data_IF_043925510391
#
_entry.id   IF_043925510391
#
_cell.length_a   1.000
_cell.length_b   1.000
_cell.length_c   1.000
_cell.angle_alpha   90.00
_cell.angle_beta   90.00
_cell.angle_gamma   90.00
#
_symmetry.space_group_name_H-M   'P 1'
#
loop_
_entity.id
_entity.type
_entity.pdbx_description
1 polymer ?
#
# COMPACT_ATOMS: atom_id res chain seq x y z
N UNK A 1 -63.65 -10.02 10.00
CA UNK A 1 -63.53 -9.32 8.95
C UNK A 1 -62.40 -8.94 8.47
N UNK A 2 -62.26 -9.84 7.70
CA UNK A 2 -60.52 -9.66 6.83
C UNK A 2 -60.45 -8.39 5.55
N UNK A 3 -59.65 -7.33 5.82
CA UNK A 3 -58.47 -6.91 4.97
C UNK A 3 -57.33 -6.62 5.59
N UNK A 4 -56.02 -7.08 4.85
CA UNK A 4 -54.74 -6.74 5.09
C UNK A 4 -54.59 -5.90 3.77
N UNK A 5 -53.39 -4.90 4.14
CA UNK A 5 -52.37 -4.84 3.02
C UNK A 5 -52.24 -3.18 3.29
N UNK A 6 -50.53 -2.64 2.96
CA UNK A 6 -49.30 -3.52 2.00
C UNK A 6 -48.31 -2.15 2.59
N UNK A 7 -47.12 -2.76 2.69
CA UNK A 7 -45.71 -1.91 2.74
C UNK A 7 -45.32 -2.21 0.97
N UNK A 8 -45.25 -0.56 0.54
CA UNK A 8 -44.75 -0.54 -0.38
C UNK A 8 -42.65 -0.71 -0.66
N UNK A 9 -43.04 -1.92 -0.96
CA UNK A 9 -41.38 -2.15 -1.63
C UNK A 9 -41.13 -1.47 -2.70
N UNK A 10 -40.20 -0.27 -3.27
CA UNK A 10 -39.52 -0.21 -4.68
C UNK A 10 -38.27 -0.96 -4.43
N UNK A 11 -38.13 -1.57 -5.19
CA UNK A 11 -37.99 -2.04 -6.39
C UNK A 11 -36.94 -1.53 -7.07
N UNK A 12 -35.77 -2.65 -7.30
CA UNK A 12 -34.97 -2.74 -8.64
C UNK A 12 -34.95 -2.11 -9.23
N UNK A 13 -33.85 -1.03 -10.21
CA UNK A 13 -34.13 -1.39 -11.34
C UNK A 13 -32.67 -2.17 -11.87
N UNK A 14 -32.75 -3.20 -12.67
CA UNK A 14 -31.68 -3.09 -13.64
C UNK A 14 -31.99 -2.97 -14.89
N UNK A 15 -30.46 -2.51 -14.91
CA UNK A 15 -30.79 -1.33 -16.97
C UNK A 15 -29.25 -2.37 -17.39
N UNK A 16 -29.25 -3.49 -18.07
CA UNK A 16 -28.89 -4.09 -19.19
C UNK A 16 -29.34 -3.12 -20.06
N UNK A 17 -27.98 -2.94 -21.20
CA UNK A 17 -28.18 -2.89 -22.20
C UNK A 17 -26.58 -2.10 -23.16
N UNK A 18 -26.01 -2.96 -23.83
CA UNK A 18 -25.35 -2.40 -25.01
C UNK A 18 -23.57 -3.45 -25.34
N UNK A 19 -23.68 -4.12 -25.89
CA UNK A 19 -22.59 -4.73 -26.20
C UNK A 19 -22.03 -3.71 -27.23
N UNK A 20 -20.56 -3.78 -27.19
CA UNK A 20 -20.37 -3.30 -28.81
C UNK A 20 -18.44 -4.33 -28.87
N UNK A 21 -18.21 -5.22 -29.62
CA UNK A 21 -17.35 -6.07 -29.90
C UNK A 21 -15.80 -5.25 -31.07
N UNK A 22 -14.75 -4.94 -30.03
CA UNK A 22 -13.74 -5.13 -31.19
C UNK A 22 -12.12 -5.50 -30.48
N UNK A 23 -12.65 -6.92 -31.55
CA UNK A 23 -11.38 -7.93 -31.16
C UNK A 23 -10.32 -7.10 -32.51
N UNK A 24 -8.84 -6.66 -31.82
CA UNK A 24 -7.55 -6.38 -32.67
C UNK A 24 -7.04 -7.47 -32.33
N UNK A 25 -6.60 -8.64 -32.87
CA UNK A 25 -5.58 -9.59 -33.20
C UNK A 25 -4.79 -8.93 -33.68
N UNK A 26 -3.39 -8.97 -33.41
CA UNK A 26 -2.35 -8.50 -34.46
C UNK A 26 -1.54 -9.43 -34.00
N UNK A 27 -1.67 -10.96 -34.49
CA UNK A 27 -0.17 -11.73 -35.06
C UNK A 27 0.94 -11.28 -35.14
N UNK A 28 1.91 -10.98 -34.99
CA UNK A 28 3.36 -10.88 -35.05
C UNK A 28 4.06 -12.29 -35.34
N UNK A 29 4.47 -12.64 -36.41
CA UNK A 29 4.87 -13.95 -36.69
C UNK A 29 6.11 -13.15 -36.79
N UNK A 30 7.51 -13.34 -36.00
CA UNK A 30 9.04 -13.31 -36.09
C UNK A 30 9.55 -14.31 -36.33
N UNK A 31 10.24 -15.09 -37.38
CA UNK A 31 10.59 -15.80 -37.86
C UNK A 31 12.27 -15.94 -36.90
N UNK A 32 12.37 -17.18 -36.09
CA UNK A 32 13.45 -17.60 -35.60
C UNK A 32 14.86 -17.85 -36.14
N UNK A 33 15.32 -17.11 -36.62
CA UNK A 33 16.79 -17.91 -37.22
C UNK A 33 18.06 -18.27 -36.74
N UNK A 34 17.98 -19.83 -36.88
CA UNK A 34 19.52 -20.03 -35.94
C UNK A 34 20.54 -19.13 -35.58
N UNK A 35 21.05 -19.68 -34.44
CA UNK A 35 22.71 -18.89 -34.14
C UNK A 35 23.43 -19.96 -33.82
N UNK A 36 24.59 -20.21 -34.49
CA UNK A 36 25.19 -20.87 -34.49
C UNK A 36 26.15 -20.89 -33.17
N UNK A 37 26.42 -22.49 -32.34
CA UNK A 37 27.20 -22.79 -31.62
C UNK A 37 28.52 -22.09 -31.94
N UNK A 38 29.17 -21.22 -31.12
CA UNK A 38 30.57 -20.92 -31.30
C UNK A 38 31.37 -21.86 -29.92
N UNK A 39 32.63 -22.47 -30.09
CA UNK A 39 33.05 -22.97 -29.33
C UNK A 39 34.12 -22.73 -28.26
N UNK A 40 34.17 -22.84 -26.87
CA UNK A 40 34.77 -22.08 -25.89
C UNK A 40 36.03 -21.91 -26.47
N UNK A 41 36.29 -20.67 -25.57
CA UNK A 41 37.83 -19.97 -25.32
C UNK A 41 38.23 -19.95 -24.08
N UNK A 42 39.38 -19.64 -23.61
CA UNK A 42 39.56 -20.31 -22.17
C UNK A 42 39.76 -19.35 -21.00
N UNK A 43 39.54 -19.56 -20.25
CA UNK A 43 39.15 -18.87 -18.78
C UNK A 43 40.71 -17.79 -18.58
N UNK A 44 40.40 -16.59 -18.13
CA UNK A 44 41.42 -16.05 -17.36
C UNK A 44 41.60 -15.83 -15.72
N UNK A 45 42.17 -16.85 -15.19
CA UNK A 45 42.35 -16.52 -13.82
C UNK A 45 42.99 -15.09 -13.58
N UNK A 46 42.20 -14.81 -12.43
CA UNK A 46 42.95 -13.66 -11.41
C UNK A 46 42.89 -14.66 -10.46
N UNK A 47 43.96 -14.30 -9.47
CA UNK A 47 44.13 -14.96 -8.06
C UNK A 47 43.62 -14.36 -7.10
N UNK A 48 43.03 -15.17 -5.98
CA UNK A 48 43.02 -14.85 -4.50
C UNK A 48 42.75 -13.26 -3.81
N UNK A 49 41.06 -12.89 -4.21
CA UNK A 49 40.68 -11.55 -3.02
C UNK A 49 40.12 -12.44 -1.55
N UNK A 50 40.47 -11.99 -0.62
CA UNK A 50 40.53 -12.57 0.50
C UNK A 50 38.52 -12.57 0.51
N UNK A 51 38.38 -13.39 1.02
CA UNK A 51 36.68 -13.95 1.39
C UNK A 51 36.78 -13.17 2.69
N UNK A 52 35.88 -11.88 2.51
CA UNK A 52 35.06 -11.12 3.67
C UNK A 52 34.08 -12.29 3.87
N UNK A 53 33.82 -12.55 5.42
CA UNK A 53 32.76 -13.11 5.69
C UNK A 53 31.66 -12.07 5.87
N UNK A 54 31.20 -11.94 4.55
CA UNK A 54 29.84 -11.00 4.58
C UNK A 54 28.73 -11.66 4.91
N UNK A 55 28.28 -11.61 6.49
CA UNK A 55 26.85 -11.58 6.94
C UNK A 55 25.33 -11.21 5.77
N UNK A 56 25.31 -12.52 5.38
CA UNK A 56 23.84 -11.81 4.63
C UNK A 56 22.89 -10.76 5.32
N UNK A 57 23.37 -9.38 5.12
CA UNK A 57 21.84 -9.09 4.81
C UNK A 57 20.67 -9.68 4.78
N UNK A 58 19.68 -9.82 5.58
CA UNK A 58 18.58 -10.10 5.33
C UNK A 58 17.97 -9.35 3.73
N UNK A 59 17.89 -10.08 2.86
CA UNK A 59 17.04 -9.83 1.24
C UNK A 59 15.84 -9.55 2.04
N UNK A 60 15.92 -8.26 1.00
CA UNK A 60 14.14 -7.63 1.08
C UNK A 60 13.00 -8.84 1.14
N UNK A 61 13.28 -9.88 0.45
CA UNK A 61 12.73 -11.18 0.07
C UNK A 61 11.72 -11.86 1.22
N UNK A 62 12.93 -11.57 2.85
CA UNK A 62 12.86 -12.92 3.59
C UNK A 62 11.78 -12.08 4.56
N UNK A 63 11.46 -10.67 4.55
CA UNK A 63 10.84 -10.22 5.45
C UNK A 63 12.21 -10.00 6.90
N UNK A 64 11.32 -9.01 7.53
CA UNK A 64 11.96 -8.67 9.01
C UNK A 64 11.38 -9.64 10.09
N UNK A 65 12.37 -10.09 11.35
CA UNK A 65 11.21 -10.16 12.34
C UNK A 65 9.75 -9.10 13.13
N UNK A 66 9.41 -9.31 14.01
CA UNK A 66 8.70 -8.42 14.45
C UNK A 66 9.01 -7.42 14.91
N UNK A 67 8.58 -5.78 14.49
CA UNK A 67 9.04 -4.66 15.69
C UNK A 67 7.92 -3.30 15.37
N UNK A 68 7.81 -2.95 15.89
CA UNK A 68 6.76 -2.31 16.02
C UNK A 68 7.37 -0.81 14.91
N UNK A 69 6.85 0.11 14.49
CA UNK A 69 6.90 1.20 14.28
C UNK A 69 6.77 2.27 15.00
N UNK A 70 8.54 3.20 15.04
CA UNK A 70 8.52 4.31 15.71
C UNK A 70 7.96 5.70 14.92
N UNK A 71 8.93 5.73 13.93
CA UNK A 71 8.64 7.16 12.95
C UNK A 71 8.59 6.36 11.68
N UNK A 72 8.51 7.46 10.99
CA UNK A 72 8.11 7.41 8.93
C UNK A 72 8.33 8.86 8.48
N UNK A 73 9.33 8.30 7.37
CA UNK A 73 9.32 9.73 6.87
C UNK A 73 9.05 9.30 5.28
N UNK A 74 8.48 10.31 4.57
CA UNK A 74 8.20 10.25 3.31
C UNK A 74 8.92 11.24 2.10
N UNK A 75 9.93 11.89 1.54
CA UNK A 75 10.67 12.62 1.57
C UNK A 75 9.73 13.50 0.05
N UNK A 76 9.01 12.19 -0.69
CA UNK A 76 8.50 13.05 -1.89
C UNK A 76 7.21 14.15 -1.65
N UNK A 77 6.77 14.10 -0.21
CA UNK A 77 5.22 14.71 0.06
C UNK A 77 5.74 15.32 1.17
N UNK A 78 7.17 15.52 2.06
CA UNK A 78 7.40 16.09 2.75
C UNK A 78 6.88 15.45 4.73
N UNK A 79 6.17 14.37 4.63
CA UNK A 79 6.07 13.38 5.50
C UNK A 79 6.94 13.49 6.60
N UNK A 80 7.43 14.00 7.95
CA UNK A 80 8.18 13.73 9.38
C UNK A 80 7.29 13.30 10.34
N UNK A 81 7.12 12.16 10.92
CA UNK A 81 6.59 11.71 11.92
C UNK A 81 7.52 11.19 12.73
N UNK A 82 8.11 11.90 14.02
CA UNK A 82 8.72 11.06 15.05
C UNK A 82 8.32 10.25 16.14
N UNK A 83 6.93 10.29 15.88
CA UNK A 83 6.01 9.25 16.49
C UNK A 83 5.06 8.83 15.94
N UNK A 84 4.95 7.24 16.00
CA UNK A 84 3.84 6.43 15.27
C UNK A 84 2.93 6.04 16.41
N UNK A 85 1.85 6.17 16.20
CA UNK A 85 0.76 5.80 17.51
C UNK A 85 0.05 4.46 17.39
N UNK A 86 -0.64 3.69 18.17
CA UNK A 86 -0.72 2.31 18.15
C UNK A 86 -2.54 2.81 17.75
N UNK A 87 -2.97 2.05 16.46
CA UNK A 87 -4.49 1.74 16.16
C UNK A 87 -4.89 0.93 15.89
N UNK A 88 -6.19 0.88 16.83
CA UNK A 88 -6.61 -0.53 16.69
C UNK A 88 -8.28 -0.46 15.96
N UNK A 89 -9.22 -1.23 16.55
CA UNK A 89 -10.54 -0.93 15.54
C UNK A 89 -11.60 -0.53 16.02
N UNK A 90 -12.58 0.29 16.17
CA UNK A 90 -13.89 0.56 17.11
C UNK A 90 -14.73 -0.36 17.36
N UNK A 91 -15.77 -0.51 17.98
CA UNK A 91 -16.43 -1.34 18.23
C UNK A 91 -17.56 -1.80 17.01
N UNK A 92 -17.48 -1.09 16.30
CA UNK A 92 -18.14 -0.98 14.97
C UNK A 92 -17.27 -1.72 13.76
N UNK A 93 -16.20 -2.28 14.21
CA UNK A 93 -15.15 -2.68 13.17
C UNK A 93 -14.44 -1.86 12.19
N UNK A 94 -14.29 -0.48 12.49
CA UNK A 94 -13.69 0.60 11.47
C UNK A 94 -12.09 0.48 12.26
N UNK A 95 -11.36 1.40 11.12
CA UNK A 95 -9.95 1.70 11.54
C UNK A 95 -9.84 2.62 12.62
N UNK A 96 -9.34 2.91 13.83
CA UNK A 96 -9.20 3.86 14.48
C UNK A 96 -8.69 5.13 14.31
N UNK A 97 -8.59 6.44 14.31
CA UNK A 97 -8.36 7.48 13.84
C UNK A 97 -7.67 8.23 14.36
N UNK A 98 -6.36 8.96 14.00
CA UNK A 98 -5.97 9.45 15.20
C UNK A 98 -6.54 11.07 15.44
N UNK A 99 -6.48 10.93 16.50
CA UNK A 99 -7.15 12.93 17.41
C UNK A 99 -7.36 14.14 16.52
N UNK A 100 -6.15 14.02 16.04
CA UNK A 100 -4.93 15.32 15.47
C UNK A 100 -4.61 15.43 14.20
N UNK A 101 -4.86 16.47 13.62
CA UNK A 101 -4.06 16.55 12.38
C UNK A 101 -2.84 15.78 11.44
N UNK A 102 -1.69 15.82 12.56
CA UNK A 102 -0.44 15.42 12.28
C UNK A 102 0.04 14.25 12.80
N UNK A 103 -0.65 13.92 13.30
CA UNK A 103 -0.35 12.68 13.91
C UNK A 103 -0.54 11.30 13.01
N UNK A 104 0.17 10.12 13.03
CA UNK A 104 0.64 9.25 11.29
C UNK A 104 0.29 7.99 12.83
N UNK A 105 -0.57 6.81 12.82
CA UNK A 105 -1.00 5.57 13.75
C UNK A 105 -1.10 4.84 12.63
N UNK A 106 -0.80 3.46 13.30
CA UNK A 106 -0.39 1.71 12.77
C UNK A 106 -1.58 1.29 13.31
N UNK A 107 -1.82 0.52 12.45
CA UNK A 107 -2.81 -0.82 12.49
C UNK A 107 -2.24 -1.77 13.23
N UNK A 108 -2.69 -1.71 14.74
CA UNK A 108 -1.98 -3.39 15.58
C UNK A 108 -2.60 -4.30 15.11
N UNK A 109 -3.26 -4.68 14.56
CA UNK A 109 -4.17 -5.99 13.93
C UNK A 109 -3.49 -6.45 12.39
N UNK A 110 -2.37 -5.60 12.07
CA UNK A 110 -1.41 -5.71 10.60
C UNK A 110 -0.62 -6.10 11.26
N UNK A 111 0.33 -6.85 10.42
CA UNK A 111 1.86 -6.87 10.55
C UNK A 111 2.44 -5.85 10.33
N UNK A 112 3.79 -5.83 11.55
CA UNK A 112 4.71 -5.11 11.45
C UNK A 112 5.28 -4.12 10.76
N UNK A 113 5.65 -3.26 10.15
CA UNK A 113 6.62 -2.61 9.01
C UNK A 113 7.92 -3.45 8.84
N UNK A 114 7.64 -4.41 7.49
CA UNK A 114 8.96 -5.52 7.32
C UNK A 114 8.96 -6.94 7.53
N UNK A 115 7.57 -7.36 7.99
CA UNK A 115 7.37 -8.45 8.18
C UNK A 115 6.38 -8.97 7.06
N UNK A 116 5.97 -10.04 6.07
CA UNK A 116 5.36 -10.60 5.71
C UNK A 116 3.76 -10.22 5.94
N UNK A 117 3.22 -9.50 4.62
CA UNK A 117 2.01 -9.14 4.51
C UNK A 117 2.56 -7.05 4.70
N UNK A 118 1.22 -6.39 4.49
CA UNK A 118 1.05 -5.55 4.65
C UNK A 118 0.37 -4.80 6.07
N UNK A 119 1.68 -3.93 6.27
CA UNK A 119 2.17 -2.85 7.89
C UNK A 119 0.83 -2.08 6.90
N UNK A 120 -0.21 -1.24 8.03
CA UNK A 120 -1.27 -0.30 7.57
C UNK A 120 -0.55 0.92 8.20
N UNK A 121 -0.47 1.89 7.83
CA UNK A 121 -0.35 3.39 8.41
C UNK A 121 -1.19 4.45 8.08
N UNK A 122 -1.91 5.12 8.97
CA UNK A 122 -3.03 5.87 8.30
C UNK A 122 -2.91 7.48 9.29
N UNK A 123 -3.24 7.90 8.41
CA UNK A 123 -3.05 9.75 9.11
C UNK A 123 -4.75 10.20 8.17
N UNK A 124 -4.80 11.63 9.22
CA UNK A 124 -5.44 12.66 8.29
C UNK A 124 -5.11 13.04 6.94
N UNK A 125 -5.94 13.25 5.67
CA UNK A 125 -5.80 14.59 4.88
C UNK A 125 -5.90 16.09 5.34
N UNK A 126 -6.81 16.20 6.56
CA UNK A 126 -7.18 17.46 6.84
C UNK A 126 -7.67 16.87 8.17
N UNK A 127 -7.33 17.71 9.76
CA UNK A 127 -8.28 18.00 11.11
C UNK A 127 -8.56 18.96 11.10
N UNK A 128 -9.90 19.56 11.44
CA UNK A 128 -10.10 21.21 11.62
C UNK A 128 -9.85 21.85 10.98
N UNK A 129 -9.56 22.18 10.13
CA UNK A 129 -8.96 22.81 8.71
C UNK A 129 -7.13 23.00 8.88
N UNK A 130 -6.75 22.25 9.72
CA UNK A 130 -5.53 21.72 9.45
C UNK A 130 -5.20 21.23 8.48
N UNK A 131 -4.37 20.85 7.58
CA UNK A 131 -3.51 19.86 6.68
C UNK A 131 -3.23 18.75 7.69
N UNK A 132 -3.37 17.50 7.61
CA UNK A 132 -3.02 16.38 8.10
C UNK A 132 -1.64 16.10 7.63
N UNK A 133 -1.25 15.19 8.35
CA UNK A 133 -0.08 14.50 7.96
C UNK A 133 0.29 13.72 6.69
N UNK A 134 -0.99 13.22 5.53
CA UNK A 134 -1.18 12.68 4.52
C UNK A 134 -1.85 13.56 3.64
N UNK A 135 -2.06 14.61 4.30
CA UNK A 135 -2.44 15.34 2.92
C UNK A 135 -1.92 15.47 1.45
N UNK A 136 -0.70 15.21 1.65
CA UNK A 136 -0.30 14.90 -0.04
C UNK A 136 -0.03 13.53 -0.45
N UNK A 137 -1.04 12.62 0.16
CA UNK A 137 -0.54 11.33 -0.33
C UNK A 137 -0.83 10.56 -1.43
N UNK A 138 -2.08 11.81 -2.12
CA UNK A 138 -2.28 10.97 -3.50
C UNK A 138 -1.29 12.01 -4.17
N UNK A 139 -0.32 12.48 -4.02
CA UNK A 139 0.78 13.02 -5.07
C UNK A 139 1.80 12.33 -4.74
N UNK A 140 1.77 11.18 -4.03
CA UNK A 140 2.75 10.09 -4.58
C UNK A 140 3.18 9.20 -5.49
N UNK A 141 4.32 9.07 -5.87
CA UNK A 141 4.50 7.91 -7.25
C UNK A 141 4.80 7.00 -7.10
N UNK A 142 4.86 5.96 -8.23
CA UNK A 142 5.88 4.90 -7.86
C UNK A 142 7.17 5.30 -8.28
N UNK A 143 8.32 4.33 -7.52
CA UNK A 143 9.17 4.67 -7.12
C UNK A 143 9.37 5.49 -5.95
N UNK A 144 8.82 6.16 -5.42
CA UNK A 144 9.27 7.22 -4.80
C UNK A 144 9.15 6.12 -2.94
N UNK A 145 9.81 6.85 -1.85
CA UNK A 145 10.11 6.15 -0.67
C UNK A 145 9.29 5.81 0.20
N UNK A 146 9.33 5.65 1.32
CA UNK A 146 8.48 5.80 2.20
C UNK A 146 9.91 5.05 3.65
N UNK A 147 10.28 5.55 4.75
CA UNK A 147 11.29 5.31 5.39
C UNK A 147 10.09 4.58 6.69
N UNK A 148 10.46 4.16 7.19
CA UNK A 148 10.03 3.52 8.50
C UNK A 148 10.73 2.90 9.20
N UNK A 149 11.09 4.05 10.33
CA UNK A 149 11.71 3.76 11.58
C UNK A 149 10.87 2.69 12.36
N UNK A 150 12.29 1.61 12.69
CA UNK A 150 11.85 0.04 13.84
C UNK A 150 12.01 0.63 14.92
N UNK A 151 11.16 -0.10 15.98
CA UNK A 151 11.59 0.12 17.40
C UNK A 151 13.23 -0.71 17.41
N UNK A 152 13.50 -1.65 17.30
CA UNK A 152 14.63 -2.36 16.93
C UNK A 152 16.01 -2.23 15.98
N UNK A 153 15.55 -0.80 16.18
CA UNK A 153 16.91 0.18 15.50
C UNK A 153 17.28 0.33 14.22
N UNK A 154 16.48 -0.49 13.38
CA UNK A 154 16.48 -0.82 11.81
C UNK A 154 15.21 0.03 11.26
N UNK A 155 15.85 0.65 9.82
CA UNK A 155 15.22 1.51 9.00
C UNK A 155 14.34 0.29 7.82
N UNK A 156 13.21 0.37 7.79
CA UNK A 156 12.62 -0.49 6.28
C UNK A 156 11.76 0.81 5.48
N UNK A 157 12.75 0.06 4.16
CA UNK A 157 12.45 1.30 3.05
C UNK A 157 12.02 0.59 2.28
N UNK A 158 10.25 1.11 1.91
CA UNK A 158 9.46 1.11 1.10
C UNK A 158 9.64 1.79 -0.19
N UNK A 159 9.36 0.75 -1.51
CA UNK A 159 8.89 1.72 -2.48
C UNK A 159 7.58 1.53 -3.29
N UNK A 160 7.06 2.90 -3.59
CA UNK A 160 5.82 3.12 -3.68
C UNK A 160 6.00 2.51 -5.03
N UNK A 161 5.13 1.94 -5.46
CA UNK A 161 4.50 1.01 -6.52
C UNK A 161 3.25 1.27 -7.50
N UNK A 162 2.63 1.53 -6.19
CA UNK A 162 0.51 1.69 -6.99
C UNK A 162 0.32 3.29 -6.02
N UNK A 163 -0.50 3.99 -6.45
CA UNK A 163 -1.26 5.07 -5.47
C UNK A 163 -2.86 5.02 -6.40
N UNK A 164 -4.17 4.53 -5.42
CA UNK A 164 -5.03 4.61 -6.00
C UNK A 164 -6.05 5.72 -4.94
N UNK A 165 -7.46 5.27 -5.57
CA UNK A 165 -8.36 6.05 -4.73
C UNK A 165 -9.54 4.91 -4.93
N UNK A 166 -10.44 4.96 -3.98
CA UNK A 166 -11.28 3.93 -3.51
C UNK A 166 -12.52 4.83 -2.89
N UNK A 167 -13.92 4.83 -3.78
CA UNK A 167 -15.13 5.04 -2.90
C UNK A 167 -15.34 4.46 -1.51
N UNK A 168 -15.30 4.96 -0.67
CA UNK A 168 -15.90 4.72 0.72
C UNK A 168 -17.25 3.01 0.48
N UNK A 169 -17.73 3.28 -0.58
CA UNK A 169 -18.84 2.55 -0.59
C UNK A 169 -18.57 1.08 -1.30
N UNK A 170 -17.65 1.19 -2.14
CA UNK A 170 -16.71 0.15 -2.87
C UNK A 170 -15.59 -0.42 -2.15
N UNK A 171 -14.91 0.35 -0.94
CA UNK A 171 -13.69 0.03 -0.80
C UNK A 171 -13.25 -1.55 -0.55
N UNK A 172 -12.06 -2.06 -1.08
CA UNK A 172 -11.56 -3.61 -1.63
C UNK A 172 -10.87 -3.74 -0.44
N UNK A 173 -11.33 -4.15 0.79
CA UNK A 173 -11.33 -4.18 2.29
C UNK A 173 -10.14 -5.16 2.20
N UNK A 174 -10.21 -6.97 0.69
CA UNK A 174 -9.58 -7.92 0.95
C UNK A 174 -8.31 -7.53 0.47
N UNK A 175 -8.44 -6.37 -0.65
CA UNK A 175 -7.08 -5.85 -1.76
C UNK A 175 -6.29 -5.06 -0.49
N UNK A 176 -6.75 -4.43 0.26
CA UNK A 176 -5.69 -3.15 0.81
C UNK A 176 -5.33 -4.25 2.32
N UNK A 177 -5.81 -4.90 2.83
CA UNK A 177 -5.63 -5.76 4.40
C UNK A 177 -5.72 -7.01 4.60
N UNK A 178 -5.97 -8.10 3.02
CA UNK A 178 -5.66 -9.02 2.84
C UNK A 178 -3.98 -9.09 2.86
N UNK A 179 -3.42 -10.38 3.05
CA UNK A 179 -2.03 -10.65 3.36
C UNK A 179 -1.31 -11.11 2.09
N UNK A 180 -0.37 -10.64 1.87
CA UNK A 180 0.46 -10.72 1.04
C UNK A 180 1.75 -11.41 1.29
N UNK A 181 2.16 -12.79 0.61
CA UNK A 181 3.87 -13.16 0.69
C UNK A 181 4.53 -12.29 1.19
N UNK A 182 5.04 -11.02 0.76
CA UNK A 182 6.25 -10.20 0.67
C UNK A 182 5.47 -9.26 1.57
N UNK A 183 6.97 -8.24 2.33
CA UNK A 183 6.74 -7.66 3.56
C UNK A 183 6.08 -6.16 2.31
N UNK A 184 4.58 -5.73 2.53
CA UNK A 184 4.09 -4.53 2.23
C UNK A 184 3.92 -3.26 2.94
N UNK A 185 3.57 -2.42 2.83
CA UNK A 185 3.29 -1.28 3.28
C UNK A 185 1.87 -0.54 2.83
N UNK A 186 1.03 -0.23 3.70
CA UNK A 186 -0.42 0.54 2.81
C UNK A 186 -0.08 2.07 3.48
N UNK A 187 0.01 2.97 3.22
CA UNK A 187 -0.42 4.32 3.42
C UNK A 187 -2.04 4.43 3.35
N UNK A 188 -2.41 4.76 4.21
CA UNK A 188 -4.10 5.06 4.10
C UNK A 188 -4.70 6.73 4.57
N UNK A 189 -4.90 7.35 3.88
CA UNK A 189 -5.79 8.40 4.07
C UNK A 189 -7.54 9.12 3.63
N UNK A 190 -8.46 9.94 4.16
CA UNK A 190 -9.03 10.23 3.68
C UNK A 190 -9.26 11.28 2.29
N UNK A 191 -10.07 10.76 1.13
CA UNK A 191 -9.98 11.27 -0.16
C UNK A 191 -11.06 11.88 -0.86
N UNK A 192 -10.70 12.50 -2.07
CA UNK A 192 -11.66 12.48 -3.09
C UNK A 192 -12.79 13.71 -2.54
N UNK A 193 -14.08 13.75 -2.83
CA UNK A 193 -15.13 15.23 -2.67
C UNK A 193 -15.25 14.91 -1.22
N UNK A 194 -15.25 16.45 -0.78
CA UNK A 194 -15.89 16.24 0.94
C UNK A 194 -17.56 16.58 0.47
N UNK A 195 -17.86 15.76 1.15
CA UNK A 195 -19.47 15.78 1.68
C UNK A 195 -20.02 16.40 2.70
N UNK A 196 -20.41 17.54 2.29
CA UNK A 196 -20.91 18.87 3.81
C UNK A 196 -21.73 18.29 4.19
N UNK A 197 -23.10 17.33 3.53
CA UNK A 197 -23.63 17.10 4.37
C UNK A 197 -23.25 15.93 5.87
N UNK A 198 -22.91 14.98 5.18
CA UNK A 198 -22.08 13.87 6.27
C UNK A 198 -20.40 14.40 7.22
N UNK A 199 -19.82 15.42 6.44
CA UNK A 199 -18.86 15.87 7.40
C UNK A 199 -17.85 14.82 6.63
N UNK A 200 -17.85 14.14 5.65
CA UNK A 200 -16.98 13.01 5.49
C UNK A 200 -16.25 13.44 3.82
N UNK A 201 -15.33 13.19 3.88
CA UNK A 201 -14.76 12.42 2.50
C UNK A 201 -15.02 11.28 2.08
N UNK A 202 -15.56 11.65 0.66
CA UNK A 202 -16.26 10.26 -0.04
C UNK A 202 -15.45 8.97 -0.44
N UNK A 203 -13.91 9.36 -0.87
CA UNK A 203 -13.15 8.46 -0.94
C UNK A 203 -11.92 7.59 0.11
N UNK A 204 -11.06 7.40 -0.01
CA UNK A 204 -9.76 6.74 0.83
C UNK A 204 -8.98 6.95 -0.19
N UNK A 205 -7.52 7.45 -0.07
CA UNK A 205 -6.30 7.26 -0.89
C UNK A 205 -5.59 6.16 -0.24
N UNK A 206 -5.11 4.68 -1.13
CA UNK A 206 -4.18 4.23 -0.78
C UNK A 206 -3.19 3.96 -1.43
N UNK A 207 -2.12 4.42 -1.09
CA UNK A 207 -0.30 4.35 -1.34
C UNK A 207 0.05 2.67 -1.21
N UNK A 208 0.54 2.20 -2.03
CA UNK A 208 1.08 0.89 -1.81
C UNK A 208 2.56 1.00 -2.19
N UNK A 209 2.83 0.10 -1.15
CA UNK A 209 4.61 0.23 -1.81
C UNK A 209 5.33 -1.29 -0.92
N UNK A 210 6.32 -1.89 -1.58
CA UNK A 210 7.00 -2.72 -0.77
C UNK A 210 8.73 -2.97 -0.09
N UNK A 211 8.91 -3.53 0.98
CA UNK A 211 10.03 -3.33 0.88
C UNK A 211 11.45 -3.93 0.18
N UNK A 212 12.05 -3.10 -0.31
CA UNK A 212 13.40 -2.54 -1.06
C UNK A 212 14.64 -2.23 -0.77
N UNK A 213 14.61 -2.00 0.70
CA UNK A 213 16.21 -2.45 1.31
C UNK A 213 15.75 -1.85 2.80
N UNK A 214 16.62 -2.37 3.55
CA UNK A 214 16.96 -2.29 5.14
C UNK A 214 18.14 -1.37 5.58
N UNK A 215 17.89 -0.82 6.17
CA UNK A 215 18.71 0.05 7.06
C UNK A 215 19.41 0.06 8.21
N UNK A 216 20.66 0.17 9.07
CA UNK A 216 20.88 -0.42 10.16
C UNK A 216 21.33 0.87 10.96
#
# INVERSE_FOLDING_TARGET
>A
MRHPRLWPAVAAVAAAFGVVLAVALVLVLSPKAPQEIAPPSPAATNPAGTASLAHPSPTAADGLPAAKPASLTIPAIGVRAEEIKDLGLTPEGALEVPGDATTVGWFTGAPSPGEAGPAVLAAHVDYKHVPGAFSRLKELRPGEQAKVGRADGRVAVFTVYRVDHYPKATFPTDQVYGDTPDPELRLITCGGAFDRASGNYLDNVVAYARLTAVEA
#
